data_IF_884436274330
#
_entry.id   IF_884436274330
#
_cell.length_a   1.000
_cell.length_b   1.000
_cell.length_c   1.000
_cell.angle_alpha   90.00
_cell.angle_beta   90.00
_cell.angle_gamma   90.00
#
_symmetry.space_group_name_H-M   'P 1'
#
loop_
_entity.id
_entity.type
_entity.pdbx_description
1 polymer ?
2 polymer ?
3 non-polymer ?
4 non-polymer ?
5 non-polymer ?
6 water ?
#
# COMPACT_ATOMS: atom_id res chain seq x y z
N UNK A 1 -61.10 -13.37 19.84
CA UNK A 1 -59.76 -12.79 20.10
C UNK A 1 -59.45 -11.56 19.29
N UNK A 2 -58.32 -10.91 19.60
CA UNK A 2 -57.84 -9.77 18.81
C UNK A 2 -56.35 -9.77 18.45
N UNK A 3 -55.58 -10.79 18.86
CA UNK A 3 -54.12 -10.80 18.61
C UNK A 3 -53.79 -10.99 17.16
N UNK A 4 -54.66 -11.65 16.38
CA UNK A 4 -54.41 -11.75 14.94
C UNK A 4 -54.51 -10.37 14.38
N UNK A 5 -55.45 -9.57 14.86
CA UNK A 5 -55.59 -8.19 14.32
C UNK A 5 -54.41 -7.30 14.69
N UNK A 6 -53.93 -7.42 15.92
CA UNK A 6 -52.81 -6.66 16.41
C UNK A 6 -51.55 -6.99 15.62
N UNK A 7 -51.41 -8.26 15.30
CA UNK A 7 -50.23 -8.68 14.57
C UNK A 7 -50.33 -8.19 13.13
N UNK A 8 -51.52 -8.16 12.58
CA UNK A 8 -51.70 -7.67 11.22
C UNK A 8 -51.55 -6.15 11.17
N UNK A 9 -52.01 -5.43 12.19
CA UNK A 9 -51.75 -3.98 12.20
C UNK A 9 -50.26 -3.68 12.12
N UNK A 10 -49.45 -4.38 12.90
CA UNK A 10 -48.02 -4.11 12.92
C UNK A 10 -47.39 -4.46 11.57
N UNK A 11 -47.81 -5.55 10.94
CA UNK A 11 -47.27 -5.93 9.65
C UNK A 11 -47.66 -4.89 8.58
N UNK A 12 -48.90 -4.43 8.60
CA UNK A 12 -49.34 -3.44 7.61
C UNK A 12 -48.61 -2.12 7.81
N UNK A 13 -48.43 -1.72 9.07
CA UNK A 13 -47.66 -0.52 9.36
C UNK A 13 -46.21 -0.55 8.82
N UNK A 14 -45.55 -1.70 8.94
CA UNK A 14 -44.20 -1.88 8.37
C UNK A 14 -44.27 -1.76 6.83
N UNK A 15 -45.26 -2.41 6.22
CA UNK A 15 -45.35 -2.41 4.74
C UNK A 15 -45.59 -0.99 4.21
N UNK A 16 -46.43 -0.23 4.93
CA UNK A 16 -46.69 1.16 4.59
C UNK A 16 -45.43 2.05 4.64
N UNK A 17 -44.65 1.93 5.72
CA UNK A 17 -43.37 2.64 5.83
C UNK A 17 -42.41 2.27 4.69
N UNK A 18 -42.28 0.97 4.41
CA UNK A 18 -41.43 0.53 3.33
C UNK A 18 -41.88 1.14 1.98
N UNK A 19 -43.19 1.13 1.71
CA UNK A 19 -43.73 1.71 0.47
C UNK A 19 -43.53 3.22 0.43
N UNK A 20 -43.75 3.89 1.56
CA UNK A 20 -43.45 5.37 1.61
C UNK A 20 -41.99 5.69 1.23
N UNK A 21 -41.07 4.89 1.75
CA UNK A 21 -39.64 5.04 1.42
C UNK A 21 -39.38 4.77 -0.08
N UNK A 22 -39.97 3.71 -0.66
CA UNK A 22 -39.83 3.45 -2.10
C UNK A 22 -40.39 4.57 -2.97
N UNK A 23 -41.52 5.12 -2.53
CA UNK A 23 -42.14 6.27 -3.22
C UNK A 23 -41.21 7.48 -3.28
N UNK A 24 -40.54 7.84 -2.17
CA UNK A 24 -39.58 8.95 -2.19
C UNK A 24 -38.42 8.65 -3.14
N UNK A 25 -37.91 7.44 -3.04
CA UNK A 25 -36.84 7.02 -3.92
C UNK A 25 -37.23 7.13 -5.40
N UNK A 26 -38.46 6.75 -5.74
CA UNK A 26 -38.92 6.80 -7.12
C UNK A 26 -39.14 8.25 -7.59
N UNK A 27 -39.53 9.13 -6.66
CA UNK A 27 -39.62 10.54 -6.95
C UNK A 27 -38.24 11.18 -7.15
N UNK A 28 -37.28 10.79 -6.35
CA UNK A 28 -35.95 11.32 -6.50
C UNK A 28 -35.36 10.87 -7.83
N UNK A 29 -35.58 9.60 -8.19
CA UNK A 29 -35.06 9.06 -9.43
C UNK A 29 -35.58 9.88 -10.61
N UNK A 30 -36.87 10.25 -10.58
CA UNK A 30 -37.45 11.06 -11.67
C UNK A 30 -36.67 12.37 -11.85
N UNK A 31 -36.31 13.03 -10.75
CA UNK A 31 -35.55 14.27 -10.82
C UNK A 31 -34.13 13.99 -11.29
N UNK A 32 -33.50 12.93 -10.78
CA UNK A 32 -32.16 12.60 -11.23
C UNK A 32 -32.13 12.35 -12.75
N UNK A 33 -33.12 11.62 -13.27
CA UNK A 33 -33.22 11.40 -14.70
C UNK A 33 -33.43 12.70 -15.50
N UNK A 34 -34.25 13.60 -14.97
CA UNK A 34 -34.50 14.88 -15.63
C UNK A 34 -33.22 15.74 -15.70
N UNK A 35 -32.46 15.81 -14.61
CA UNK A 35 -31.17 16.49 -14.62
C UNK A 35 -30.17 15.85 -15.55
N UNK A 36 -30.11 14.53 -15.58
CA UNK A 36 -29.27 13.82 -16.54
C UNK A 36 -27.82 14.36 -16.52
N UNK A 37 -27.19 14.30 -15.36
CA UNK A 37 -25.83 14.82 -15.21
C UNK A 37 -24.75 13.77 -14.85
N UNK A 38 -25.06 12.49 -14.90
CA UNK A 38 -24.08 11.50 -14.49
C UNK A 38 -22.85 11.52 -15.42
N UNK A 39 -23.09 11.73 -16.73
CA UNK A 39 -22.00 11.80 -17.66
C UNK A 39 -21.14 13.05 -17.40
N UNK A 40 -21.80 14.20 -17.18
CA UNK A 40 -21.09 15.41 -16.79
C UNK A 40 -20.19 15.12 -15.60
N UNK A 41 -20.75 14.44 -14.60
CA UNK A 41 -20.07 14.22 -13.34
C UNK A 41 -18.84 13.32 -13.54
N UNK A 42 -18.98 12.23 -14.29
CA UNK A 42 -17.84 11.37 -14.62
C UNK A 42 -16.71 12.07 -15.38
N UNK A 43 -17.07 12.88 -16.38
CA UNK A 43 -16.16 13.70 -17.14
C UNK A 43 -15.45 14.66 -16.21
N UNK A 44 -16.23 15.38 -15.42
CA UNK A 44 -15.67 16.39 -14.51
C UNK A 44 -14.74 15.75 -13.48
N UNK A 45 -15.09 14.54 -12.99
CA UNK A 45 -14.26 13.84 -12.02
C UNK A 45 -12.86 13.54 -12.59
N UNK A 46 -12.78 13.15 -13.86
CA UNK A 46 -11.47 12.85 -14.45
C UNK A 46 -10.64 14.10 -14.65
N UNK A 47 -11.30 15.21 -14.99
CA UNK A 47 -10.62 16.48 -15.20
C UNK A 47 -10.04 16.97 -13.90
N UNK A 48 -10.86 17.03 -12.86
CA UNK A 48 -10.36 17.46 -11.53
C UNK A 48 -9.37 16.46 -10.92
N UNK A 49 -9.58 15.17 -11.14
CA UNK A 49 -8.59 14.16 -10.68
C UNK A 49 -7.23 14.37 -11.35
N UNK A 50 -7.24 14.57 -12.67
CA UNK A 50 -6.02 14.87 -13.40
C UNK A 50 -5.37 16.12 -12.82
N UNK A 51 -6.18 17.12 -12.49
CA UNK A 51 -5.65 18.37 -11.90
C UNK A 51 -5.00 18.13 -10.53
N UNK A 52 -5.70 17.48 -9.62
CA UNK A 52 -5.17 17.18 -8.28
C UNK A 52 -3.85 16.41 -8.31
N UNK A 53 -3.76 15.38 -9.14
CA UNK A 53 -2.53 14.58 -9.33
C UNK A 53 -1.32 15.39 -9.85
N UNK A 54 -1.55 16.16 -10.88
CA UNK A 54 -0.55 17.06 -11.44
C UNK A 54 -0.08 18.06 -10.36
N UNK A 55 -1.05 18.71 -9.69
CA UNK A 55 -0.71 19.67 -8.61
C UNK A 55 0.00 18.98 -7.43
N UNK A 56 -0.47 17.78 -7.06
CA UNK A 56 0.22 17.00 -6.02
C UNK A 56 1.69 16.73 -6.34
N UNK A 57 1.98 16.38 -7.58
CA UNK A 57 3.37 16.15 -8.04
C UNK A 57 4.24 17.42 -8.01
N UNK A 58 3.64 18.57 -8.34
CA UNK A 58 4.36 19.84 -8.26
C UNK A 58 4.66 20.21 -6.80
N UNK A 59 3.70 20.01 -5.88
CA UNK A 59 3.91 20.41 -4.47
C UNK A 59 4.78 19.42 -3.69
N UNK A 60 4.53 18.13 -3.92
CA UNK A 60 5.23 17.03 -3.22
C UNK A 60 6.73 17.13 -3.35
N UNK A 61 7.23 17.28 -4.57
CA UNK A 61 8.66 17.06 -4.83
C UNK A 61 9.60 17.96 -3.99
N UNK A 62 9.40 19.30 -4.03
CA UNK A 62 10.22 20.15 -3.16
C UNK A 62 9.84 20.02 -1.66
N UNK A 63 8.59 19.72 -1.34
CA UNK A 63 8.24 19.39 0.06
C UNK A 63 9.05 18.19 0.61
N UNK A 64 9.10 17.09 -0.15
CA UNK A 64 9.90 15.90 0.20
C UNK A 64 11.39 16.22 0.46
N UNK A 65 11.93 17.14 -0.33
CA UNK A 65 13.30 17.57 -0.24
C UNK A 65 13.52 18.48 0.95
N UNK A 66 12.59 19.41 1.20
CA UNK A 66 12.73 20.25 2.39
C UNK A 66 12.72 19.36 3.62
N UNK A 67 11.71 18.51 3.73
CA UNK A 67 11.62 17.61 4.85
C UNK A 67 12.95 16.83 5.06
N UNK A 68 13.48 16.25 3.97
CA UNK A 68 14.69 15.43 4.01
C UNK A 68 15.89 16.22 4.59
N UNK A 69 16.01 17.50 4.22
CA UNK A 69 17.03 18.41 4.77
C UNK A 69 16.65 19.00 6.15
N UNK A 70 15.88 18.25 6.93
CA UNK A 70 15.76 18.53 8.36
C UNK A 70 15.33 17.27 9.13
N UNK A 71 15.97 16.16 8.78
CA UNK A 71 15.81 14.90 9.49
C UNK A 71 14.84 13.93 8.83
N UNK A 72 14.06 14.43 7.87
CA UNK A 72 13.04 13.60 7.27
C UNK A 72 11.88 13.45 8.24
N UNK A 73 11.19 12.32 8.10
CA UNK A 73 10.02 11.96 8.89
C UNK A 73 10.37 11.12 10.11
N UNK A 74 9.95 11.53 11.31
CA UNK A 74 10.05 10.70 12.52
C UNK A 74 8.78 9.87 12.82
N UNK A 75 8.92 8.55 12.89
CA UNK A 75 7.85 7.64 13.33
C UNK A 75 8.10 7.29 14.78
N UNK A 76 7.08 7.42 15.62
CA UNK A 76 7.23 7.26 17.06
C UNK A 76 6.17 6.32 17.69
N UNK A 77 6.59 5.50 18.66
CA UNK A 77 5.65 4.76 19.51
C UNK A 77 6.29 4.48 20.85
N UNK A 78 5.45 4.16 21.83
CA UNK A 78 5.94 3.85 23.16
C UNK A 78 6.30 2.36 23.31
N UNK A 79 7.36 2.08 24.04
CA UNK A 79 7.79 0.72 24.29
C UNK A 79 7.00 0.12 25.50
N UNK A 80 6.31 -0.99 25.26
CA UNK A 80 5.38 -1.55 26.23
C UNK A 80 5.94 -2.72 27.05
N UNK A 81 7.00 -3.38 26.56
CA UNK A 81 7.63 -4.49 27.27
C UNK A 81 9.09 -4.29 27.53
N UNK A 82 9.61 -5.04 28.49
CA UNK A 82 11.05 -5.16 28.70
C UNK A 82 11.62 -4.07 29.58
N UNK A 83 12.93 -4.13 29.75
CA UNK A 83 13.65 -3.21 30.63
C UNK A 83 13.54 -1.75 30.17
N UNK A 84 13.00 -1.50 28.98
CA UNK A 84 12.89 -0.16 28.44
C UNK A 84 11.48 0.37 28.44
N UNK A 85 10.57 -0.42 29.00
CA UNK A 85 9.14 -0.07 29.13
C UNK A 85 8.95 1.39 29.54
N UNK A 86 8.25 2.17 28.72
CA UNK A 86 8.01 3.61 28.99
C UNK A 86 8.62 4.57 27.97
N UNK A 87 9.84 4.27 27.56
CA UNK A 87 10.52 5.01 26.52
C UNK A 87 9.69 5.02 25.25
N UNK A 88 9.90 6.05 24.42
CA UNK A 88 9.27 6.17 23.10
C UNK A 88 10.34 5.72 22.08
N UNK A 89 9.93 4.91 21.12
CA UNK A 89 10.84 4.34 20.16
C UNK A 89 10.69 5.18 18.92
N UNK A 90 11.80 5.66 18.40
CA UNK A 90 11.80 6.57 17.24
C UNK A 90 12.54 5.93 16.06
N UNK A 91 12.42 6.59 14.92
CA UNK A 91 12.99 6.08 13.67
C UNK A 91 12.95 7.27 12.73
N UNK A 92 13.69 7.20 11.63
CA UNK A 92 13.52 8.19 10.60
C UNK A 92 13.38 7.49 9.25
N UNK A 93 12.60 8.13 8.36
CA UNK A 93 12.24 7.55 7.03
C UNK A 93 11.86 8.70 6.10
N UNK A 94 11.85 8.40 4.81
CA UNK A 94 11.53 9.41 3.81
C UNK A 94 10.05 9.75 3.75
N UNK A 95 9.79 11.01 3.38
CA UNK A 95 8.46 11.51 3.13
C UNK A 95 7.94 10.95 1.80
N UNK A 96 6.84 10.21 1.85
CA UNK A 96 6.28 9.57 0.67
C UNK A 96 5.06 10.36 0.14
N UNK A 97 4.66 10.07 -1.08
CA UNK A 97 3.48 10.71 -1.67
C UNK A 97 2.26 10.42 -0.80
N UNK A 98 2.23 9.25 -0.18
CA UNK A 98 1.06 8.80 0.56
C UNK A 98 0.92 9.55 1.88
N UNK A 99 2.05 9.87 2.49
CA UNK A 99 2.04 10.75 3.67
C UNK A 99 1.57 12.13 3.26
N UNK A 100 2.05 12.57 2.09
CA UNK A 100 1.62 13.83 1.52
C UNK A 100 0.13 13.83 1.34
N UNK A 101 -0.40 12.82 0.67
CA UNK A 101 -1.88 12.82 0.38
C UNK A 101 -2.68 12.76 1.69
N UNK A 102 -2.24 11.93 2.62
CA UNK A 102 -2.84 11.89 3.96
C UNK A 102 -2.78 13.28 4.67
N UNK A 103 -1.63 13.93 4.55
CA UNK A 103 -1.47 15.28 5.05
C UNK A 103 -2.51 16.22 4.40
N UNK A 104 -2.89 15.91 3.16
CA UNK A 104 -3.92 16.70 2.46
C UNK A 104 -5.33 16.17 2.60
N UNK A 105 -5.56 15.27 3.55
CA UNK A 105 -6.89 14.69 3.75
C UNK A 105 -7.54 13.99 2.55
N UNK A 106 -6.75 13.28 1.72
CA UNK A 106 -7.28 12.63 0.51
C UNK A 106 -7.63 11.18 0.82
N UNK A 107 -8.93 10.83 0.82
CA UNK A 107 -9.29 9.43 1.08
C UNK A 107 -8.58 8.51 0.11
N UNK A 108 -8.10 7.37 0.60
CA UNK A 108 -7.30 6.46 -0.23
C UNK A 108 -8.06 6.07 -1.49
N UNK A 109 -9.37 5.91 -1.35
CA UNK A 109 -10.24 5.46 -2.44
C UNK A 109 -10.50 6.51 -3.52
N UNK A 110 -10.28 7.79 -3.21
CA UNK A 110 -10.48 8.88 -4.18
C UNK A 110 -9.29 8.97 -5.15
N UNK A 111 -8.10 8.98 -4.57
CA UNK A 111 -6.86 9.32 -5.26
C UNK A 111 -5.76 8.58 -4.48
N UNK A 112 -4.98 7.75 -5.16
CA UNK A 112 -3.88 7.04 -4.52
C UNK A 112 -2.71 6.87 -5.46
N UNK A 113 -1.52 6.84 -4.84
CA UNK A 113 -0.27 6.60 -5.55
C UNK A 113 0.13 5.15 -5.31
N UNK A 114 0.53 4.49 -6.40
CA UNK A 114 1.12 3.16 -6.31
C UNK A 114 2.60 3.34 -5.94
N UNK A 115 2.86 3.28 -4.66
CA UNK A 115 4.18 3.60 -4.13
C UNK A 115 5.28 2.69 -4.70
N UNK A 116 4.93 1.46 -5.08
CA UNK A 116 5.89 0.53 -5.71
C UNK A 116 6.18 0.90 -7.18
N UNK A 117 5.13 0.91 -8.00
CA UNK A 117 5.28 1.18 -9.43
C UNK A 117 5.55 2.66 -9.76
N UNK A 118 5.36 3.53 -8.77
CA UNK A 118 5.76 4.94 -8.88
C UNK A 118 4.90 5.77 -9.81
N UNK A 119 3.60 5.52 -9.78
CA UNK A 119 2.62 6.26 -10.59
C UNK A 119 1.23 6.20 -9.92
N UNK A 120 0.28 6.94 -10.45
CA UNK A 120 -1.06 7.06 -9.87
C UNK A 120 -1.96 5.89 -10.25
N UNK A 121 -2.89 5.53 -9.38
CA UNK A 121 -3.82 4.43 -9.65
C UNK A 121 -5.08 4.86 -10.39
N UNK A 122 -5.70 3.90 -11.09
CA UNK A 122 -7.01 4.08 -11.71
C UNK A 122 -8.08 4.31 -10.65
N UNK B 1 -59.28 -0.05 23.41
CA UNK B 1 -59.81 -0.15 22.02
C UNK B 1 -60.65 -1.42 21.85
N UNK B 2 -61.92 -1.28 21.46
CA UNK B 2 -62.73 -2.45 21.13
C UNK B 2 -62.19 -3.13 19.86
N UNK B 3 -62.58 -4.38 19.67
CA UNK B 3 -62.16 -5.18 18.53
C UNK B 3 -62.60 -4.50 17.23
N UNK B 4 -63.86 -4.03 17.23
CA UNK B 4 -64.43 -3.20 16.20
C UNK B 4 -63.56 -2.05 15.75
N UNK B 5 -63.11 -1.27 16.72
CA UNK B 5 -62.26 -0.13 16.45
C UNK B 5 -60.94 -0.60 15.85
N UNK B 6 -60.41 -1.72 16.34
CA UNK B 6 -59.14 -2.23 15.84
C UNK B 6 -59.29 -2.73 14.37
N UNK B 7 -60.40 -3.40 14.09
CA UNK B 7 -60.79 -3.77 12.72
C UNK B 7 -60.84 -2.55 11.82
N UNK B 8 -61.39 -1.44 12.32
CA UNK B 8 -61.42 -0.23 11.51
C UNK B 8 -60.02 0.29 11.23
N UNK B 9 -59.13 0.31 12.23
CA UNK B 9 -57.75 0.77 11.93
C UNK B 9 -57.05 -0.15 10.93
N UNK B 10 -57.27 -1.45 11.06
CA UNK B 10 -56.62 -2.43 10.18
C UNK B 10 -57.14 -2.22 8.75
N UNK B 11 -58.44 -1.99 8.57
CA UNK B 11 -58.98 -1.78 7.23
C UNK B 11 -58.47 -0.45 6.61
N UNK B 12 -58.35 0.60 7.41
CA UNK B 12 -57.70 1.82 6.92
C UNK B 12 -56.24 1.60 6.46
N UNK B 13 -55.50 0.76 7.18
CA UNK B 13 -54.11 0.47 6.81
C UNK B 13 -54.08 -0.33 5.50
N UNK B 14 -55.08 -1.19 5.31
CA UNK B 14 -55.15 -1.98 4.11
C UNK B 14 -55.33 -1.02 2.96
N UNK B 15 -56.23 -0.06 3.09
CA UNK B 15 -56.48 0.90 2.01
C UNK B 15 -55.31 1.84 1.78
N UNK B 16 -54.64 2.22 2.86
CA UNK B 16 -53.43 3.06 2.74
C UNK B 16 -52.36 2.33 1.95
N UNK B 17 -52.13 1.08 2.31
CA UNK B 17 -51.18 0.24 1.57
C UNK B 17 -51.52 0.10 0.08
N UNK B 18 -52.79 -0.17 -0.23
CA UNK B 18 -53.24 -0.27 -1.64
C UNK B 18 -53.00 0.99 -2.41
N UNK B 19 -53.37 2.12 -1.82
CA UNK B 19 -53.15 3.39 -2.49
C UNK B 19 -51.66 3.66 -2.74
N UNK B 20 -50.81 3.27 -1.78
CA UNK B 20 -49.37 3.46 -1.90
C UNK B 20 -48.74 2.56 -2.98
N UNK B 21 -49.21 1.31 -3.09
CA UNK B 21 -48.77 0.43 -4.16
C UNK B 21 -49.19 1.04 -5.49
N UNK B 22 -50.35 1.65 -5.55
CA UNK B 22 -50.81 2.25 -6.80
C UNK B 22 -49.97 3.51 -7.13
N UNK B 23 -49.73 4.35 -6.14
CA UNK B 23 -48.91 5.53 -6.34
C UNK B 23 -47.47 5.17 -6.74
N UNK B 24 -46.93 4.13 -6.12
CA UNK B 24 -45.59 3.68 -6.47
C UNK B 24 -45.55 3.20 -7.93
N UNK B 25 -46.53 2.42 -8.37
CA UNK B 25 -46.58 2.00 -9.79
C UNK B 25 -46.63 3.17 -10.75
N UNK B 26 -47.42 4.19 -10.42
CA UNK B 26 -47.45 5.41 -11.24
C UNK B 26 -46.11 6.14 -11.21
N UNK B 27 -45.45 6.19 -10.05
CA UNK B 27 -44.17 6.88 -10.00
C UNK B 27 -43.12 6.15 -10.81
N UNK B 28 -43.07 4.83 -10.70
CA UNK B 28 -42.11 4.02 -11.46
C UNK B 28 -42.32 4.09 -12.96
N UNK B 29 -43.57 4.31 -13.36
CA UNK B 29 -43.91 4.40 -14.76
C UNK B 29 -43.31 5.60 -15.41
N UNK B 30 -43.00 6.64 -14.64
CA UNK B 30 -42.39 7.86 -15.18
C UNK B 30 -40.88 7.76 -15.38
N UNK B 31 -40.29 6.63 -15.02
CA UNK B 31 -38.85 6.47 -15.06
C UNK B 31 -38.39 5.67 -16.27
N UNK B 32 -37.30 6.11 -16.89
CA UNK B 32 -36.64 5.34 -17.94
C UNK B 32 -36.16 4.02 -17.38
N UNK B 33 -35.60 4.07 -16.18
CA UNK B 33 -35.11 2.88 -15.51
C UNK B 33 -35.94 2.64 -14.23
N UNK B 34 -36.58 1.48 -14.14
CA UNK B 34 -37.49 1.23 -13.02
C UNK B 34 -36.75 0.94 -11.70
N UNK B 35 -35.48 0.58 -11.80
CA UNK B 35 -34.65 0.42 -10.61
C UNK B 35 -34.22 1.79 -10.05
N UNK B 36 -35.16 2.45 -9.35
CA UNK B 36 -34.94 3.81 -8.87
C UNK B 36 -33.82 3.90 -7.88
N UNK B 37 -33.63 2.86 -7.09
CA UNK B 37 -32.60 2.83 -6.05
C UNK B 37 -31.19 2.87 -6.65
N UNK B 38 -30.99 2.15 -7.73
CA UNK B 38 -29.72 2.16 -8.45
C UNK B 38 -29.47 3.57 -9.03
N UNK B 39 -30.48 4.16 -9.67
CA UNK B 39 -30.36 5.48 -10.29
C UNK B 39 -29.93 6.52 -9.28
N UNK B 40 -30.62 6.55 -8.16
CA UNK B 40 -30.37 7.54 -7.11
C UNK B 40 -29.01 7.29 -6.46
N UNK B 41 -28.71 6.05 -6.14
CA UNK B 41 -27.40 5.72 -5.53
C UNK B 41 -26.26 6.05 -6.50
N UNK B 42 -26.38 5.71 -7.78
CA UNK B 42 -25.26 5.99 -8.69
C UNK B 42 -24.99 7.50 -8.73
N UNK B 43 -26.06 8.30 -8.69
CA UNK B 43 -25.97 9.75 -8.76
C UNK B 43 -25.31 10.27 -7.50
N UNK B 44 -25.78 9.79 -6.36
CA UNK B 44 -25.22 10.22 -5.05
C UNK B 44 -23.71 9.95 -4.96
N UNK B 45 -23.24 8.82 -5.48
CA UNK B 45 -21.82 8.45 -5.38
C UNK B 45 -20.96 9.34 -6.34
N UNK B 46 -21.45 9.55 -7.56
CA UNK B 46 -20.82 10.52 -8.46
C UNK B 46 -20.75 11.96 -7.91
N UNK B 47 -21.84 12.46 -7.32
CA UNK B 47 -21.84 13.83 -6.77
C UNK B 47 -20.85 13.93 -5.62
N UNK B 48 -20.81 12.87 -4.80
CA UNK B 48 -19.89 12.74 -3.66
C UNK B 48 -18.47 12.88 -4.17
N UNK B 49 -18.10 11.97 -5.06
CA UNK B 49 -16.77 11.97 -5.64
C UNK B 49 -16.41 13.30 -6.32
N UNK B 50 -17.32 13.87 -7.09
CA UNK B 50 -17.04 15.13 -7.80
C UNK B 50 -16.78 16.28 -6.83
N UNK B 51 -17.66 16.45 -5.85
CA UNK B 51 -17.47 17.55 -4.89
C UNK B 51 -16.17 17.39 -4.13
N UNK B 52 -15.84 16.16 -3.77
CA UNK B 52 -14.58 15.91 -3.03
C UNK B 52 -13.31 16.22 -3.85
N UNK B 53 -13.24 15.70 -5.09
CA UNK B 53 -12.00 15.83 -5.88
C UNK B 53 -11.84 17.26 -6.40
N UNK B 54 -12.94 17.96 -6.70
CA UNK B 54 -12.82 19.38 -7.09
C UNK B 54 -12.30 20.23 -5.91
N UNK B 55 -12.87 20.03 -4.74
CA UNK B 55 -12.36 20.65 -3.48
C UNK B 55 -10.86 20.47 -3.24
N UNK B 56 -10.44 19.20 -3.24
CA UNK B 56 -9.03 18.81 -3.14
C UNK B 56 -8.15 19.43 -4.24
N UNK B 57 -8.56 19.33 -5.49
CA UNK B 57 -7.85 19.94 -6.60
C UNK B 57 -7.73 21.45 -6.40
N UNK B 58 -8.81 22.11 -5.97
CA UNK B 58 -8.76 23.55 -5.79
C UNK B 58 -7.80 23.87 -4.68
N UNK B 59 -7.84 23.10 -3.61
CA UNK B 59 -6.88 23.28 -2.50
C UNK B 59 -5.41 23.22 -2.94
N UNK B 60 -5.06 22.20 -3.70
CA UNK B 60 -3.68 22.03 -4.16
C UNK B 60 -3.22 23.10 -5.15
N UNK B 61 -4.06 23.39 -6.14
CA UNK B 61 -3.83 24.48 -7.09
C UNK B 61 -3.69 25.83 -6.36
N UNK B 62 -4.50 26.07 -5.34
CA UNK B 62 -4.29 27.22 -4.47
C UNK B 62 -2.93 27.23 -3.78
N UNK B 63 -2.45 26.10 -3.31
CA UNK B 63 -1.11 26.11 -2.69
C UNK B 63 -0.01 26.39 -3.75
N UNK B 64 -0.11 25.77 -4.92
CA UNK B 64 0.84 26.09 -5.99
C UNK B 64 0.76 27.58 -6.27
N UNK B 65 -0.44 28.15 -6.24
CA UNK B 65 -0.62 29.57 -6.56
C UNK B 65 0.00 30.47 -5.48
N UNK B 66 0.08 29.98 -4.28
CA UNK B 66 0.66 30.75 -3.21
C UNK B 66 2.17 30.89 -3.44
N UNK B 67 2.83 29.76 -3.72
CA UNK B 67 4.25 29.75 -4.06
C UNK B 67 4.58 30.61 -5.27
N UNK B 68 3.68 30.69 -6.25
CA UNK B 68 3.89 31.54 -7.44
C UNK B 68 3.36 32.97 -7.32
N UNK B 69 2.81 33.34 -6.17
CA UNK B 69 2.33 34.70 -5.93
C UNK B 69 1.33 35.17 -6.97
N UNK B 70 0.26 34.39 -7.15
CA UNK B 70 -0.79 34.73 -8.10
C UNK B 70 -2.12 34.19 -7.67
N UNK B 71 -3.16 34.67 -8.33
CA UNK B 71 -4.50 34.21 -8.05
C UNK B 71 -4.65 32.85 -8.70
N UNK B 72 -5.44 32.02 -8.03
CA UNK B 72 -5.63 30.62 -8.43
C UNK B 72 -6.07 30.52 -9.89
N UNK B 73 -6.97 31.41 -10.32
CA UNK B 73 -7.48 31.33 -11.68
C UNK B 73 -6.36 31.38 -12.73
N UNK B 74 -5.24 32.04 -12.43
CA UNK B 74 -4.17 32.15 -13.40
C UNK B 74 -3.51 30.78 -13.67
N UNK B 75 -3.71 29.81 -12.78
CA UNK B 75 -3.09 28.48 -12.98
C UNK B 75 -4.03 27.43 -13.56
N UNK B 76 -5.31 27.80 -13.72
CA UNK B 76 -6.33 26.83 -14.17
C UNK B 76 -5.98 26.20 -15.52
N UNK B 77 -5.43 26.98 -16.45
CA UNK B 77 -5.10 26.42 -17.76
C UNK B 77 -4.00 25.36 -17.70
N UNK B 78 -2.96 25.66 -16.94
CA UNK B 78 -1.85 24.74 -16.70
C UNK B 78 -2.34 23.40 -16.15
N UNK B 79 -3.39 23.45 -15.34
CA UNK B 79 -3.96 22.22 -14.76
C UNK B 79 -5.15 21.63 -15.50
N UNK B 80 -5.57 22.22 -16.62
CA UNK B 80 -6.59 21.62 -17.47
C UNK B 80 -8.02 21.86 -17.03
N UNK B 81 -8.22 22.88 -16.21
CA UNK B 81 -9.53 23.21 -15.69
C UNK B 81 -9.93 24.65 -15.96
N UNK B 82 -11.20 24.97 -15.73
CA UNK B 82 -11.64 26.35 -15.74
C UNK B 82 -12.72 26.52 -14.66
N UNK B 83 -13.11 27.77 -14.43
CA UNK B 83 -14.02 28.08 -13.36
C UNK B 83 -15.48 27.70 -13.53
N UNK B 84 -15.93 27.30 -14.73
CA UNK B 84 -17.29 26.82 -14.91
C UNK B 84 -17.42 25.31 -14.70
N UNK B 85 -16.34 24.68 -14.26
CA UNK B 85 -16.33 23.23 -14.11
C UNK B 85 -16.54 22.81 -12.66
N UNK C 7 64.24 -2.37 -16.61
CA UNK C 7 63.72 -1.72 -15.37
C UNK C 7 62.18 -1.81 -15.23
N UNK C 8 61.53 -2.46 -16.19
CA UNK C 8 60.07 -2.66 -16.16
C UNK C 8 59.65 -4.10 -15.80
N UNK C 9 60.47 -4.76 -14.98
CA UNK C 9 60.05 -5.98 -14.30
C UNK C 9 58.79 -5.72 -13.46
N UNK C 10 58.62 -4.46 -13.02
CA UNK C 10 57.42 -4.02 -12.29
C UNK C 10 56.12 -4.43 -12.99
N UNK C 11 55.96 -4.05 -14.26
CA UNK C 11 54.77 -4.41 -15.04
C UNK C 11 54.65 -5.92 -15.22
N UNK C 12 55.78 -6.56 -15.47
CA UNK C 12 55.87 -8.01 -15.68
C UNK C 12 55.44 -8.83 -14.46
N UNK C 13 56.06 -8.54 -13.31
CA UNK C 13 55.73 -9.23 -12.07
C UNK C 13 54.24 -9.19 -11.78
N UNK C 14 53.64 -8.00 -11.92
CA UNK C 14 52.21 -7.79 -11.68
C UNK C 14 51.30 -8.48 -12.69
N UNK C 15 51.81 -8.67 -13.90
CA UNK C 15 51.09 -9.40 -14.94
C UNK C 15 51.12 -10.93 -14.69
N UNK C 16 52.21 -11.45 -14.13
CA UNK C 16 52.28 -12.87 -13.75
C UNK C 16 51.37 -13.21 -12.54
N UNK C 17 51.22 -12.27 -11.61
CA UNK C 17 50.31 -12.45 -10.47
C UNK C 17 48.86 -12.28 -10.89
N UNK C 18 48.60 -11.32 -11.78
CA UNK C 18 47.28 -11.23 -12.43
C UNK C 18 46.91 -12.54 -13.14
N UNK C 19 47.80 -13.03 -13.99
CA UNK C 19 47.54 -14.26 -14.73
C UNK C 19 47.27 -15.42 -13.76
N UNK C 20 48.08 -15.51 -12.70
CA UNK C 20 47.98 -16.63 -11.77
C UNK C 20 46.60 -16.62 -11.12
N UNK C 21 46.09 -15.44 -10.78
CA UNK C 21 44.73 -15.31 -10.24
C UNK C 21 43.64 -15.68 -11.28
N UNK C 22 43.75 -15.19 -12.52
CA UNK C 22 42.75 -15.52 -13.53
C UNK C 22 42.72 -17.04 -13.79
N UNK C 23 43.89 -17.69 -13.73
CA UNK C 23 43.99 -19.13 -13.93
C UNK C 23 43.25 -19.95 -12.84
N UNK C 24 43.41 -19.52 -11.57
CA UNK C 24 42.75 -20.19 -10.45
C UNK C 24 41.25 -19.95 -10.55
N UNK C 25 40.87 -18.74 -10.96
CA UNK C 25 39.46 -18.41 -11.29
C UNK C 25 38.83 -19.31 -12.35
N UNK C 26 39.59 -19.58 -13.40
CA UNK C 26 39.13 -20.40 -14.52
C UNK C 26 38.90 -21.85 -14.04
N UNK C 27 39.91 -22.39 -13.34
CA UNK C 27 39.84 -23.70 -12.64
C UNK C 27 38.72 -23.76 -11.57
N UNK C 28 38.53 -22.70 -10.79
CA UNK C 28 37.38 -22.69 -9.87
C UNK C 28 36.03 -22.65 -10.61
N UNK C 29 35.97 -21.92 -11.73
CA UNK C 29 34.77 -21.88 -12.56
C UNK C 29 34.39 -23.27 -13.10
N UNK C 30 35.39 -24.05 -13.51
CA UNK C 30 35.19 -25.44 -13.95
C UNK C 30 34.61 -26.32 -12.83
N UNK C 31 35.11 -26.19 -11.62
CA UNK C 31 34.57 -26.99 -10.53
C UNK C 31 33.14 -26.60 -10.15
N UNK C 32 32.84 -25.29 -10.22
CA UNK C 32 31.50 -24.78 -9.97
C UNK C 32 30.53 -25.25 -11.06
N UNK C 33 30.96 -25.26 -12.32
CA UNK C 33 30.10 -25.82 -13.37
C UNK C 33 29.87 -27.35 -13.22
N UNK C 34 30.88 -28.09 -12.75
CA UNK C 34 30.76 -29.54 -12.50
C UNK C 34 29.82 -29.84 -11.32
N UNK C 35 30.05 -29.19 -10.19
CA UNK C 35 29.21 -29.39 -8.99
C UNK C 35 27.75 -29.02 -9.32
N UNK C 36 27.55 -27.89 -10.01
CA UNK C 36 26.22 -27.54 -10.53
C UNK C 36 25.15 -27.54 -9.46
N UNK C 37 25.44 -26.83 -8.37
CA UNK C 37 24.57 -26.75 -7.19
C UNK C 37 23.95 -25.37 -7.05
N UNK C 38 24.11 -24.47 -8.02
CA UNK C 38 23.61 -23.09 -7.85
C UNK C 38 22.06 -23.05 -7.78
N UNK C 39 21.38 -23.90 -8.53
CA UNK C 39 19.94 -24.00 -8.37
C UNK C 39 19.60 -24.54 -6.98
N UNK C 40 20.42 -25.46 -6.45
CA UNK C 40 20.18 -25.97 -5.09
C UNK C 40 20.40 -24.87 -4.03
N UNK C 41 21.40 -24.01 -4.24
CA UNK C 41 21.59 -22.82 -3.39
C UNK C 41 20.37 -21.94 -3.46
N UNK C 42 19.91 -21.64 -4.66
CA UNK C 42 18.71 -20.81 -4.84
C UNK C 42 17.50 -21.39 -4.11
N UNK C 43 17.41 -22.72 -4.03
CA UNK C 43 16.23 -23.34 -3.40
C UNK C 43 16.33 -23.22 -1.87
N UNK C 44 17.55 -23.37 -1.33
CA UNK C 44 17.80 -23.16 0.12
C UNK C 44 17.47 -21.73 0.52
N UNK C 45 17.95 -20.77 -0.27
CA UNK C 45 17.69 -19.36 -0.04
C UNK C 45 16.18 -19.04 0.04
N UNK C 46 15.36 -19.66 -0.81
CA UNK C 46 13.92 -19.37 -0.80
C UNK C 46 13.22 -20.02 0.40
N UNK C 47 13.66 -21.21 0.81
CA UNK C 47 13.09 -21.86 2.01
C UNK C 47 13.44 -21.05 3.28
N UNK C 48 14.68 -20.58 3.37
CA UNK C 48 15.05 -19.70 4.48
C UNK C 48 14.33 -18.35 4.46
N UNK C 49 14.09 -17.79 3.28
CA UNK C 49 13.41 -16.51 3.18
C UNK C 49 11.95 -16.65 3.59
N UNK C 50 11.31 -17.72 3.14
CA UNK C 50 9.95 -18.04 3.55
C UNK C 50 9.78 -18.24 5.07
N UNK C 51 10.71 -18.97 5.66
CA UNK C 51 10.75 -19.15 7.10
C UNK C 51 10.89 -17.79 7.83
N UNK C 52 11.76 -16.93 7.33
CA UNK C 52 11.91 -15.59 7.93
C UNK C 52 10.64 -14.75 7.83
N UNK C 53 10.03 -14.78 6.65
CA UNK C 53 8.80 -14.02 6.39
C UNK C 53 7.65 -14.51 7.27
N UNK C 54 7.48 -15.83 7.32
CA UNK C 54 6.50 -16.48 8.16
C UNK C 54 6.76 -16.20 9.65
N UNK C 55 8.01 -16.30 10.09
CA UNK C 55 8.34 -15.92 11.48
C UNK C 55 8.09 -14.42 11.75
N UNK C 56 8.49 -13.57 10.81
CA UNK C 56 8.30 -12.14 11.02
C UNK C 56 6.83 -11.88 11.31
N UNK C 57 5.93 -12.54 10.59
CA UNK C 57 4.48 -12.36 10.81
C UNK C 57 4.00 -12.79 12.20
N UNK C 58 4.63 -13.80 12.79
CA UNK C 58 4.24 -14.22 14.14
C UNK C 58 4.64 -13.19 15.21
N UNK C 59 5.83 -12.60 15.08
CA UNK C 59 6.27 -11.60 16.03
C UNK C 59 5.52 -10.27 15.83
N UNK C 60 5.27 -9.90 14.58
CA UNK C 60 4.65 -8.60 14.25
C UNK C 60 3.30 -8.36 14.94
N UNK C 61 2.45 -9.36 14.91
CA UNK C 61 1.06 -9.16 15.27
C UNK C 61 0.86 -8.76 16.74
N UNK C 62 1.33 -9.57 17.70
CA UNK C 62 1.17 -9.10 19.08
C UNK C 62 1.90 -7.77 19.41
N UNK C 63 2.97 -7.43 18.70
CA UNK C 63 3.59 -6.11 18.87
C UNK C 63 2.69 -4.97 18.35
N UNK C 64 2.08 -5.14 17.18
CA UNK C 64 1.15 -4.16 16.63
C UNK C 64 0.01 -3.88 17.63
N UNK C 65 -0.57 -4.96 18.12
CA UNK C 65 -1.67 -4.91 19.05
C UNK C 65 -1.33 -4.22 20.37
N UNK C 66 -0.09 -4.37 20.82
CA UNK C 66 0.34 -3.79 22.09
C UNK C 66 0.47 -2.27 21.95
N UNK C 67 1.08 -1.85 20.84
CA UNK C 67 1.18 -0.43 20.52
C UNK C 67 -0.20 0.20 20.23
N UNK C 68 -1.18 -0.59 19.75
CA UNK C 68 -2.51 -0.06 19.44
C UNK C 68 -3.26 0.34 20.72
N UNK C 69 -3.36 -0.61 21.66
CA UNK C 69 -4.00 -0.37 22.95
C UNK C 69 -3.32 0.71 23.80
N UNK C 70 -2.08 1.06 23.47
CA UNK C 70 -1.37 2.12 24.20
C UNK C 70 -1.35 3.49 23.49
N UNK C 71 -2.26 3.71 22.53
CA UNK C 71 -2.30 4.96 21.77
C UNK C 71 -1.86 4.92 20.31
N UNK C 72 -1.05 3.94 19.93
CA UNK C 72 -0.65 3.78 18.54
C UNK C 72 0.64 4.50 18.17
N UNK C 73 0.74 4.85 16.88
CA UNK C 73 1.92 5.54 16.34
C UNK C 73 1.62 7.04 16.14
N UNK C 74 2.69 7.82 16.02
CA UNK C 74 2.66 9.18 15.52
C UNK C 74 3.76 9.30 14.45
N UNK C 75 3.39 9.52 13.19
CA UNK C 75 4.32 9.96 12.15
C UNK C 75 4.39 11.46 12.23
N UNK C 76 5.61 12.00 12.29
CA UNK C 76 5.79 13.43 12.35
C UNK C 76 6.90 13.83 11.41
N UNK C 77 6.85 15.09 11.04
CA UNK C 77 7.89 15.67 10.22
C UNK C 77 8.02 17.13 10.59
N UNK C 78 9.20 17.67 10.31
CA UNK C 78 9.49 19.07 10.52
C UNK C 78 8.80 19.90 9.44
N UNK C 79 8.12 20.98 9.86
CA UNK C 79 7.45 21.91 8.95
C UNK C 79 8.43 23.00 8.49
N UNK C 80 8.97 22.88 7.28
CA UNK C 80 9.93 23.87 6.74
C UNK C 80 9.33 24.80 5.70
N UNK C 81 8.01 24.98 5.77
CA UNK C 81 7.30 25.84 4.83
C UNK C 81 6.16 26.56 5.56
N UNK C 82 5.95 27.84 5.26
CA UNK C 82 4.72 28.55 5.62
C UNK C 82 4.53 29.02 7.06
N UNK C 83 3.33 29.57 7.29
CA UNK C 83 2.93 30.29 8.53
C UNK C 83 2.73 29.41 9.77
N UNK C 84 3.16 28.17 9.72
CA UNK C 84 3.32 27.33 10.91
C UNK C 84 4.65 26.59 10.81
N UNK C 85 5.70 27.38 10.68
CA UNK C 85 7.04 26.89 10.38
C UNK C 85 7.69 26.26 11.64
N UNK C 86 9.02 26.07 11.64
CA UNK C 86 9.78 25.55 12.80
C UNK C 86 9.20 24.44 13.69
N UNK C 87 7.93 24.14 13.52
CA UNK C 87 7.19 23.20 14.37
C UNK C 87 7.18 21.82 13.72
N UNK C 88 6.48 20.90 14.38
CA UNK C 88 6.28 19.56 13.85
C UNK C 88 4.81 19.38 13.52
N UNK C 89 4.56 18.64 12.44
CA UNK C 89 3.19 18.27 12.07
C UNK C 89 3.05 16.85 12.53
N UNK C 90 1.93 16.50 13.14
CA UNK C 90 1.69 15.11 13.64
C UNK C 90 0.47 14.43 13.03
N UNK C 91 0.60 13.13 12.80
CA UNK C 91 -0.44 12.33 12.20
C UNK C 91 -0.39 10.97 12.89
N UNK C 92 -1.54 10.44 13.31
CA UNK C 92 -1.59 9.16 14.00
C UNK C 92 -1.83 8.05 13.00
N UNK C 93 -1.29 6.86 13.30
CA UNK C 93 -1.40 5.65 12.46
C UNK C 93 -0.99 4.46 13.33
N UNK C 94 -1.31 3.24 12.88
CA UNK C 94 -0.87 2.06 13.59
C UNK C 94 0.45 1.49 13.04
N UNK C 95 1.00 0.57 13.84
CA UNK C 95 2.25 -0.11 13.53
C UNK C 95 2.10 -0.91 12.23
N UNK C 96 3.12 -0.86 11.37
CA UNK C 96 3.14 -1.65 10.13
C UNK C 96 4.40 -2.56 10.04
N UNK C 97 4.36 -3.54 9.13
CA UNK C 97 5.44 -4.52 8.96
C UNK C 97 6.72 -3.84 8.52
N UNK C 98 6.59 -2.82 7.68
CA UNK C 98 7.72 -1.98 7.29
C UNK C 98 8.41 -1.40 8.51
N UNK C 99 7.64 -0.88 9.46
CA UNK C 99 8.22 -0.33 10.69
C UNK C 99 8.86 -1.46 11.52
N UNK C 100 8.24 -2.64 11.48
CA UNK C 100 8.80 -3.83 12.13
C UNK C 100 10.16 -4.21 11.55
N UNK C 101 10.21 -4.42 10.23
CA UNK C 101 11.43 -4.78 9.58
C UNK C 101 12.55 -3.75 9.81
N UNK C 102 12.24 -2.46 9.59
CA UNK C 102 13.19 -1.38 9.86
C UNK C 102 13.73 -1.45 11.28
N UNK C 103 12.80 -1.51 12.22
CA UNK C 103 13.12 -1.59 13.63
C UNK C 103 14.08 -2.76 13.94
N UNK C 104 13.95 -3.88 13.25
CA UNK C 104 14.86 -5.02 13.52
C UNK C 104 15.98 -5.14 12.51
N UNK C 105 16.18 -4.07 11.77
CA UNK C 105 17.37 -3.90 10.94
C UNK C 105 17.42 -4.84 9.77
N UNK C 106 16.27 -5.27 9.29
CA UNK C 106 16.26 -6.20 8.15
C UNK C 106 16.47 -5.43 6.85
N UNK C 107 17.50 -5.79 6.09
CA UNK C 107 17.72 -5.06 4.86
C UNK C 107 16.60 -5.30 3.87
N UNK C 108 16.22 -4.24 3.17
CA UNK C 108 15.16 -4.26 2.17
C UNK C 108 15.43 -5.29 1.07
N UNK C 109 16.69 -5.47 0.68
CA UNK C 109 17.00 -6.41 -0.40
C UNK C 109 17.05 -7.88 0.02
N UNK C 110 16.97 -8.17 1.33
CA UNK C 110 16.85 -9.57 1.79
C UNK C 110 15.38 -9.94 1.92
N UNK C 111 14.56 -9.00 2.39
CA UNK C 111 13.11 -9.18 2.47
C UNK C 111 12.42 -7.84 2.69
N UNK C 112 11.21 -7.70 2.16
CA UNK C 112 10.39 -6.49 2.40
C UNK C 112 8.91 -6.69 2.04
N UNK C 113 8.04 -6.02 2.78
CA UNK C 113 6.60 -6.19 2.71
C UNK C 113 6.05 -4.95 2.00
N UNK C 114 5.25 -5.14 0.96
CA UNK C 114 4.85 -3.97 0.16
C UNK C 114 3.81 -3.08 0.87
N UNK C 115 2.76 -3.70 1.41
CA UNK C 115 1.71 -3.02 2.16
C UNK C 115 0.66 -2.37 1.26
N UNK C 116 0.86 -2.41 -0.06
CA UNK C 116 -0.22 -2.09 -1.00
C UNK C 116 -0.89 -3.33 -1.59
N UNK C 117 -0.52 -4.52 -1.09
CA UNK C 117 -1.19 -5.79 -1.45
C UNK C 117 -1.42 -6.76 -0.27
N UNK C 118 -0.59 -6.69 0.78
CA UNK C 118 -0.51 -7.75 1.79
C UNK C 118 0.29 -8.86 1.16
N UNK C 119 1.55 -8.56 0.85
CA UNK C 119 2.31 -9.31 -0.15
C UNK C 119 3.80 -9.15 0.15
N UNK C 120 4.54 -10.25 0.13
CA UNK C 120 6.00 -10.24 0.19
C UNK C 120 6.53 -10.21 -1.24
N UNK C 121 7.58 -9.44 -1.47
CA UNK C 121 8.10 -9.27 -2.83
C UNK C 121 9.15 -10.36 -3.17
N UNK C 122 10.06 -10.07 -4.10
CA UNK C 122 11.13 -11.01 -4.51
C UNK C 122 10.53 -12.34 -4.96
N UNK D 13 60.91 -15.27 -15.84
CA UNK D 13 59.64 -14.51 -15.58
C UNK D 13 58.87 -14.29 -16.88
N UNK D 14 59.60 -14.01 -17.96
CA UNK D 14 59.01 -13.87 -19.29
C UNK D 14 58.38 -15.20 -19.75
N UNK D 15 59.11 -16.29 -19.53
CA UNK D 15 58.65 -17.64 -19.89
C UNK D 15 57.53 -18.13 -18.95
N UNK D 16 57.50 -17.58 -17.74
CA UNK D 16 56.39 -17.85 -16.83
C UNK D 16 55.11 -17.21 -17.35
N UNK D 17 55.21 -16.00 -17.90
CA UNK D 17 54.05 -15.31 -18.48
C UNK D 17 53.42 -16.13 -19.58
N UNK D 18 54.26 -16.72 -20.43
CA UNK D 18 53.78 -17.58 -21.52
C UNK D 18 53.09 -18.85 -21.02
N UNK D 19 53.70 -19.53 -20.05
CA UNK D 19 53.16 -20.77 -19.48
C UNK D 19 51.80 -20.55 -18.81
N UNK D 20 51.68 -19.46 -18.06
CA UNK D 20 50.38 -19.03 -17.54
C UNK D 20 49.35 -18.70 -18.64
N UNK D 21 49.77 -18.03 -19.72
CA UNK D 21 48.84 -17.67 -20.81
C UNK D 21 48.30 -18.93 -21.51
N UNK D 22 49.20 -19.85 -21.79
CA UNK D 22 48.84 -21.18 -22.30
C UNK D 22 47.95 -21.97 -21.33
N UNK D 23 48.35 -22.09 -20.07
CA UNK D 23 47.49 -22.76 -19.07
C UNK D 23 46.10 -22.10 -18.91
N UNK D 24 46.04 -20.77 -18.95
CA UNK D 24 44.76 -20.07 -18.92
C UNK D 24 43.88 -20.48 -20.11
N UNK D 25 44.45 -20.50 -21.31
CA UNK D 25 43.68 -20.88 -22.47
C UNK D 25 43.17 -22.32 -22.34
N UNK D 26 44.00 -23.23 -21.82
CA UNK D 26 43.57 -24.62 -21.57
C UNK D 26 42.38 -24.66 -20.60
N UNK D 27 42.46 -23.89 -19.51
CA UNK D 27 41.39 -23.95 -18.50
C UNK D 27 40.11 -23.31 -19.05
N UNK D 28 40.23 -22.16 -19.70
CA UNK D 28 39.06 -21.45 -20.22
C UNK D 28 38.30 -22.26 -21.28
N UNK D 29 39.04 -23.09 -22.03
CA UNK D 29 38.51 -24.01 -23.06
C UNK D 29 37.55 -25.10 -22.53
N UNK D 30 37.61 -25.40 -21.24
CA UNK D 30 36.76 -26.43 -20.65
C UNK D 30 35.43 -25.89 -20.13
N UNK D 31 35.21 -24.58 -20.25
CA UNK D 31 34.05 -23.97 -19.60
C UNK D 31 32.88 -23.80 -20.57
N UNK D 32 31.67 -24.03 -20.05
CA UNK D 32 30.45 -23.67 -20.73
C UNK D 32 30.34 -22.15 -20.92
N UNK D 33 30.63 -21.38 -19.87
CA UNK D 33 30.70 -19.92 -19.93
C UNK D 33 32.18 -19.47 -19.81
N UNK D 34 32.69 -18.74 -20.82
CA UNK D 34 34.11 -18.36 -20.83
C UNK D 34 34.41 -17.23 -19.83
N UNK D 35 33.37 -16.51 -19.39
CA UNK D 35 33.51 -15.50 -18.35
C UNK D 35 33.64 -16.18 -16.96
N UNK D 36 34.82 -16.72 -16.69
CA UNK D 36 35.09 -17.54 -15.51
C UNK D 36 34.84 -16.77 -14.19
N UNK D 37 35.13 -15.48 -14.17
CA UNK D 37 34.85 -14.61 -13.03
C UNK D 37 33.36 -14.41 -12.71
N UNK D 38 32.53 -14.21 -13.72
CA UNK D 38 31.07 -14.14 -13.49
C UNK D 38 30.52 -15.45 -12.90
N UNK D 39 30.95 -16.60 -13.46
CA UNK D 39 30.60 -17.92 -12.90
C UNK D 39 30.97 -17.99 -11.41
N UNK D 40 32.21 -17.67 -11.07
CA UNK D 40 32.65 -17.78 -9.67
C UNK D 40 31.96 -16.76 -8.75
N UNK D 41 31.84 -15.52 -9.20
CA UNK D 41 31.23 -14.45 -8.41
C UNK D 41 29.75 -14.71 -8.19
N UNK D 42 29.06 -15.25 -9.20
CA UNK D 42 27.64 -15.52 -9.06
C UNK D 42 27.43 -16.59 -7.99
N UNK D 43 28.32 -17.59 -7.98
CA UNK D 43 28.30 -18.62 -6.96
C UNK D 43 28.57 -18.05 -5.58
N UNK D 44 29.58 -17.20 -5.47
CA UNK D 44 29.91 -16.54 -4.22
C UNK D 44 28.76 -15.66 -3.71
N UNK D 45 28.14 -14.89 -4.61
CA UNK D 45 26.97 -14.11 -4.20
C UNK D 45 25.89 -14.97 -3.59
N UNK D 46 25.58 -16.12 -4.18
CA UNK D 46 24.57 -17.01 -3.60
C UNK D 46 24.94 -17.51 -2.20
N UNK D 47 26.22 -17.89 -2.00
CA UNK D 47 26.72 -18.26 -0.68
C UNK D 47 26.45 -17.16 0.37
N UNK D 48 26.64 -15.91 -0.04
CA UNK D 48 26.48 -14.75 0.81
C UNK D 48 25.00 -14.56 1.21
N UNK D 49 24.09 -14.54 0.24
CA UNK D 49 22.66 -14.30 0.49
C UNK D 49 22.10 -15.36 1.39
N UNK D 50 22.51 -16.61 1.13
CA UNK D 50 22.08 -17.77 1.87
C UNK D 50 22.39 -17.53 3.35
N UNK D 51 23.65 -17.20 3.64
CA UNK D 51 24.11 -16.98 4.98
C UNK D 51 23.34 -15.88 5.69
N UNK D 52 23.11 -14.75 5.01
CA UNK D 52 22.48 -13.62 5.68
C UNK D 52 21.01 -13.87 5.90
N UNK D 53 20.35 -14.51 4.95
CA UNK D 53 18.92 -14.71 5.11
C UNK D 53 18.70 -15.79 6.15
N UNK D 54 19.53 -16.84 6.17
CA UNK D 54 19.41 -17.83 7.22
C UNK D 54 19.58 -17.18 8.59
N UNK D 55 20.56 -16.28 8.72
CA UNK D 55 20.86 -15.63 9.99
C UNK D 55 19.62 -14.88 10.50
N UNK D 56 18.95 -14.11 9.65
CA UNK D 56 17.72 -13.45 10.03
C UNK D 56 16.63 -14.44 10.39
N UNK D 57 16.50 -15.48 9.60
CA UNK D 57 15.45 -16.47 9.84
C UNK D 57 15.60 -17.08 11.22
N UNK D 58 16.84 -17.37 11.60
CA UNK D 58 17.13 -18.07 12.85
C UNK D 58 16.95 -17.13 14.05
N UNK D 59 17.27 -15.84 13.90
CA UNK D 59 17.00 -14.90 14.96
C UNK D 59 15.51 -14.84 15.28
N UNK D 60 14.70 -14.67 14.24
CA UNK D 60 13.25 -14.53 14.41
C UNK D 60 12.61 -15.81 14.94
N UNK D 61 12.90 -16.94 14.29
CA UNK D 61 12.41 -18.24 14.77
C UNK D 61 12.79 -18.40 16.23
N UNK D 62 14.01 -18.01 16.56
CA UNK D 62 14.48 -18.11 17.91
C UNK D 62 13.66 -17.28 18.86
N UNK D 63 13.16 -16.12 18.42
CA UNK D 63 12.27 -15.30 19.26
C UNK D 63 10.87 -15.90 19.43
N UNK D 64 10.31 -16.45 18.37
CA UNK D 64 9.02 -17.15 18.48
C UNK D 64 9.16 -18.31 19.48
N UNK D 65 10.28 -19.02 19.40
CA UNK D 65 10.50 -20.21 20.21
C UNK D 65 10.60 -19.84 21.68
N UNK D 66 11.22 -18.70 21.97
CA UNK D 66 11.35 -18.22 23.32
C UNK D 66 9.99 -17.85 23.90
N UNK D 67 9.13 -17.24 23.08
CA UNK D 67 7.76 -16.91 23.49
C UNK D 67 6.95 -18.18 23.74
N UNK D 68 7.13 -19.19 22.91
CA UNK D 68 6.37 -20.44 23.02
C UNK D 68 7.06 -21.47 23.91
N UNK D 69 8.13 -21.06 24.59
CA UNK D 69 8.85 -21.90 25.54
C UNK D 69 9.28 -23.23 24.98
N UNK D 70 9.85 -23.23 23.78
CA UNK D 70 10.42 -24.43 23.21
C UNK D 70 11.73 -24.02 22.59
N UNK D 71 12.33 -24.91 21.81
CA UNK D 71 13.61 -24.67 21.17
C UNK D 71 13.40 -24.28 19.69
N UNK D 72 14.37 -23.60 19.11
CA UNK D 72 14.33 -23.29 17.67
C UNK D 72 14.11 -24.53 16.81
N UNK D 73 14.93 -25.57 17.02
CA UNK D 73 14.84 -26.77 16.19
C UNK D 73 13.43 -27.37 16.21
N UNK D 74 12.77 -27.33 17.36
CA UNK D 74 11.37 -27.80 17.48
C UNK D 74 10.30 -27.08 16.63
N UNK D 75 10.66 -25.97 15.98
CA UNK D 75 9.75 -25.26 15.11
C UNK D 75 10.19 -25.33 13.65
N UNK D 76 11.32 -25.99 13.38
CA UNK D 76 11.84 -26.01 12.03
C UNK D 76 10.80 -26.61 11.07
N UNK D 77 10.06 -27.61 11.53
CA UNK D 77 9.02 -28.21 10.72
C UNK D 77 7.93 -27.19 10.36
N UNK D 78 7.40 -26.50 11.37
CA UNK D 78 6.39 -25.47 11.15
C UNK D 78 6.80 -24.36 10.17
N UNK D 79 8.08 -23.97 10.18
CA UNK D 79 8.54 -22.93 9.27
C UNK D 79 9.17 -23.48 7.99
N UNK D 80 9.08 -24.80 7.79
CA UNK D 80 9.54 -25.44 6.57
C UNK D 80 11.05 -25.52 6.44
N UNK D 81 11.76 -25.54 7.56
CA UNK D 81 13.19 -25.74 7.56
C UNK D 81 13.47 -27.24 7.71
N UNK D 85 18.54 -27.16 6.58
CA UNK D 85 18.67 -26.81 5.17
C UNK D 85 19.98 -26.04 4.90
#
# INVERSE_FOLDING_TARGET
>A
GHMQLLSRRLKLEKEVRNLQEQLITAETARKVEAKNEDKDLQTLIQKWKNAAQQAAEVLFKPMAERIRLAGGVTQSFRIEEGENKGQIQEVRTEFTMSMFLNQFGVPVHLMSFDEENGDWKS
>B
MEKSQLESRVHLLEQQKEQLESSLQDALAKLKNRDAKQTVQKHIDLLHTYNEIRDIALGMIGKVAEHEKCTSVELFDRFGVNGSE
>C
GHMQLLSRRLKLEKEVRNLQEQLITAETARKVEAKNEDKDLQTLIQKWKNAAQQAAEVLFKPMAERIRLAGGVTQSFRIEEGENKGQIQEVRTEFTMSMFLNQFGVPVHLMSFDEENGDWKS
>D
MEKSQLESRVHLLEQQKEQLESSLQDALAKLKNRDAKQTVQKHIDLLHTYNEIRDIALGMIGKVAEHEKCTSVELFDRFGVNGSE
#
